data_IF_504750490016
#
_entry.id   IF_504750490016
#
_cell.length_a   1.000
_cell.length_b   1.000
_cell.length_c   1.000
_cell.angle_alpha   90.00
_cell.angle_beta   90.00
_cell.angle_gamma   90.00
#
_symmetry.space_group_name_H-M   'P 1'
#
loop_
_entity.id
_entity.type
_entity.pdbx_description
1 polymer ?
#
# COMPACT_ATOMS: atom_id res chain seq x y z
N UNK A 1 -10.18 18.99 -13.38
CA UNK A 1 -10.44 17.38 -13.73
C UNK A 1 -9.04 17.01 -12.95
N UNK A 2 -8.97 15.94 -12.07
CA UNK A 2 -8.07 15.60 -11.01
C UNK A 2 -6.96 14.72 -11.55
N UNK A 3 -6.26 15.06 -11.72
CA UNK A 3 -5.04 14.13 -12.56
C UNK A 3 -5.21 13.11 -12.06
N UNK A 4 -5.30 12.33 -10.19
CA UNK A 4 -5.45 11.35 -9.49
C UNK A 4 -5.44 10.11 -10.10
N UNK A 5 -7.01 10.63 -11.11
CA UNK A 5 -8.02 9.68 -11.61
C UNK A 5 -7.03 8.71 -12.79
N UNK A 6 -5.93 9.35 -13.51
CA UNK A 6 -5.16 9.08 -14.55
C UNK A 6 -3.72 8.66 -14.57
N UNK A 7 -2.97 8.77 -13.21
CA UNK A 7 -1.88 8.43 -12.90
C UNK A 7 -1.18 6.88 -13.08
N UNK A 8 -2.25 5.81 -12.71
CA UNK A 8 -1.87 5.24 -12.12
C UNK A 8 -2.11 3.75 -13.87
N UNK A 9 -2.40 3.62 -14.80
CA UNK A 9 -1.84 3.14 -16.17
C UNK A 9 -0.72 3.63 -16.95
N UNK A 10 -0.67 4.75 -16.81
CA UNK A 10 0.76 5.09 -17.78
C UNK A 10 1.55 4.94 -16.89
N UNK A 11 1.88 5.53 -15.81
CA UNK A 11 2.88 5.61 -15.06
C UNK A 11 3.39 3.93 -14.43
N UNK A 12 2.46 2.84 -14.47
CA UNK A 12 2.63 1.53 -14.54
C UNK A 12 3.56 1.24 -15.71
N UNK A 13 3.18 1.59 -17.23
CA UNK A 13 3.66 1.03 -18.00
C UNK A 13 5.12 1.93 -18.33
N UNK A 14 5.52 2.76 -18.44
CA UNK A 14 6.67 3.53 -17.81
C UNK A 14 7.40 3.14 -17.05
N UNK A 15 6.89 2.78 -15.77
CA UNK A 15 7.56 2.26 -15.15
C UNK A 15 8.05 0.70 -15.16
N UNK A 16 7.04 -0.02 -15.92
CA UNK A 16 7.49 -1.33 -15.98
C UNK A 16 8.83 -1.50 -17.33
N UNK A 17 8.36 -0.87 -18.23
CA UNK A 17 9.38 -0.20 -19.34
C UNK A 17 10.85 0.29 -18.51
N UNK A 18 10.71 0.71 -17.82
CA UNK A 18 12.26 1.82 -17.12
C UNK A 18 12.25 2.57 -17.95
N UNK A 19 11.23 3.73 -18.47
CA UNK A 19 11.54 4.77 -18.97
C UNK A 19 11.12 6.12 -17.91
N UNK A 20 12.17 6.46 -17.18
CA UNK A 20 12.13 6.69 -15.92
C UNK A 20 12.18 8.36 -16.05
N UNK A 21 12.91 9.18 -16.99
CA UNK A 21 12.66 10.06 -17.39
C UNK A 21 11.18 10.84 -17.56
N UNK A 22 10.51 9.90 -18.57
CA UNK A 22 9.23 10.40 -19.21
C UNK A 22 7.92 9.69 -17.99
N UNK A 23 8.28 8.83 -16.77
CA UNK A 23 7.65 8.66 -15.67
C UNK A 23 7.88 10.08 -15.02
N UNK A 24 8.55 10.29 -14.90
CA UNK A 24 8.96 11.75 -14.12
C UNK A 24 8.97 13.31 -14.22
N UNK A 25 8.96 13.19 -16.04
CA UNK A 25 8.15 14.54 -16.62
C UNK A 25 6.79 14.70 -16.82
N UNK A 26 6.42 13.36 -17.58
CA UNK A 26 5.29 13.64 -18.23
C UNK A 26 3.76 13.08 -16.98
N UNK A 27 4.67 12.07 -15.80
CA UNK A 27 4.04 11.61 -15.06
C UNK A 27 3.77 12.46 -13.52
N UNK A 28 5.12 12.65 -13.15
CA UNK A 28 5.60 13.11 -11.67
C UNK A 28 5.15 14.74 -12.15
N UNK A 29 5.09 15.28 -13.13
CA UNK A 29 5.36 17.03 -13.48
C UNK A 29 6.67 17.39 -12.84
N UNK A 30 7.76 16.57 -13.00
CA UNK A 30 9.04 16.73 -13.02
C UNK A 30 9.63 18.00 -14.17
N UNK A 31 10.60 18.92 -14.02
CA UNK A 31 11.43 19.35 -15.41
C UNK A 31 12.29 18.24 -15.74
N UNK A 32 12.36 18.45 -17.22
CA UNK A 32 13.68 17.67 -17.78
C UNK A 32 15.09 19.25 -17.42
N UNK A 33 15.97 17.97 -16.87
CA UNK A 33 17.81 18.79 -16.62
C UNK A 33 17.85 19.58 -17.37
N UNK A 34 18.99 20.14 -17.35
CA UNK A 34 19.86 21.29 -17.77
C UNK A 34 20.90 20.20 -18.94
N UNK A 35 21.24 19.31 -18.66
CA UNK A 35 21.88 18.12 -19.41
C UNK A 35 21.32 17.15 -19.15
N UNK A 36 20.98 15.87 -20.61
CA UNK A 36 20.50 14.34 -20.73
C UNK A 36 21.67 13.94 -20.93
N UNK A 37 22.94 14.44 -21.35
CA UNK A 37 24.40 13.80 -21.89
C UNK A 37 24.64 12.86 -20.63
N UNK A 38 25.43 11.98 -20.75
CA UNK A 38 25.61 10.70 -19.78
C UNK A 38 27.12 11.47 -19.17
N UNK A 39 27.43 11.48 -18.21
CA UNK A 39 28.58 12.16 -16.98
C UNK A 39 29.14 10.73 -16.80
N UNK A 40 30.50 10.71 -16.81
CA UNK A 40 31.53 9.47 -16.03
C UNK A 40 31.56 9.90 -14.16
N UNK A 41 31.40 8.82 -13.48
CA UNK A 41 31.82 8.84 -12.08
C UNK A 41 32.84 7.63 -11.88
N UNK A 42 34.16 8.12 -11.81
CA UNK A 42 35.19 6.93 -11.49
C UNK A 42 35.31 6.76 -9.74
N UNK A 43 34.93 5.45 -9.46
CA UNK A 43 35.28 5.51 -7.92
C UNK A 43 36.26 3.49 -8.57
N UNK A 44 37.36 4.01 -7.26
CA UNK A 44 38.14 3.19 -7.37
C UNK A 44 39.09 3.10 -8.31
N UNK A 45 39.30 1.91 -9.61
CA UNK A 45 39.49 2.11 -10.36
C UNK A 45 38.30 1.38 -11.86
N UNK A 46 37.39 1.57 -11.39
CA UNK A 46 36.26 1.63 -12.38
C UNK A 46 35.42 2.65 -12.64
N UNK A 47 34.79 2.97 -14.13
CA UNK A 47 34.18 4.36 -14.29
C UNK A 47 32.57 3.98 -14.75
N UNK A 48 31.89 4.43 -13.77
CA UNK A 48 30.23 4.46 -13.52
C UNK A 48 29.68 5.46 -14.63
N UNK A 49 28.72 5.29 -15.55
CA UNK A 49 28.06 6.08 -16.02
C UNK A 49 26.92 6.07 -15.76
N UNK A 50 26.41 7.65 -15.62
CA UNK A 50 25.22 8.37 -14.74
C UNK A 50 24.39 9.36 -16.20
N UNK A 51 23.11 9.11 -15.83
CA UNK A 51 22.66 11.09 -16.70
C UNK A 51 21.95 11.75 -15.45
N UNK A 52 21.28 12.60 -15.57
CA UNK A 52 20.37 13.47 -14.98
C UNK A 52 19.32 12.66 -16.42
N UNK A 53 18.12 12.50 -15.13
CA UNK A 53 16.96 12.52 -16.12
C UNK A 53 15.60 13.24 -15.64
N UNK A 54 15.44 14.17 -14.24
CA UNK A 54 14.65 14.89 -13.92
C UNK A 54 15.59 15.68 -13.11
N UNK A 55 14.10 16.66 -12.80
CA UNK A 55 14.81 17.81 -11.94
C UNK A 55 13.32 18.50 -11.46
N UNK A 56 13.56 18.90 -10.51
CA UNK A 56 12.73 20.03 -9.57
C UNK A 56 13.24 20.38 -8.73
N UNK A 57 13.29 22.02 -8.53
CA UNK A 57 13.79 23.45 -7.75
C UNK A 57 14.88 22.65 -6.97
N UNK A 58 15.43 22.37 -7.54
CA UNK A 58 17.01 21.92 -6.88
C UNK A 58 17.15 20.32 -6.60
N UNK A 59 16.00 19.89 -6.67
CA UNK A 59 16.17 17.79 -6.35
C UNK A 59 16.25 17.51 -7.80
N UNK A 60 17.66 16.46 -7.86
CA UNK A 60 17.93 15.94 -9.19
C UNK A 60 17.71 14.32 -8.95
N UNK A 61 17.74 14.05 -10.15
CA UNK A 61 17.34 12.18 -10.28
C UNK A 61 18.08 12.11 -11.15
N UNK A 62 18.97 11.27 -10.42
CA UNK A 62 20.10 10.29 -11.88
C UNK A 62 19.68 8.62 -11.98
N UNK A 63 20.03 8.65 -13.68
CA UNK A 63 19.77 6.94 -14.10
C UNK A 63 21.32 6.44 -13.63
N UNK A 64 21.38 5.54 -13.20
CA UNK A 64 23.25 4.86 -13.44
C UNK A 64 23.08 3.50 -14.13
N UNK A 65 23.32 3.64 -15.41
CA UNK A 65 23.27 1.98 -15.85
C UNK A 65 24.46 1.37 -15.71
N UNK A 66 24.17 0.19 -14.98
CA UNK A 66 25.01 -0.92 -14.56
C UNK A 66 26.03 -1.44 -15.98
N UNK A 67 27.10 -1.43 -16.06
CA UNK A 67 27.92 -2.44 -17.08
C UNK A 67 27.44 -3.83 -17.19
N UNK A 68 27.50 -4.79 -16.26
CA UNK A 68 27.46 -5.99 -15.51
C UNK A 68 25.89 -6.19 -15.25
N UNK A 69 25.96 -7.64 -15.09
CA UNK A 69 24.60 -8.30 -15.52
C UNK A 69 23.54 -8.08 -14.27
N UNK A 70 24.78 -7.60 -12.92
CA UNK A 70 23.88 -7.73 -11.20
C UNK A 70 24.13 -6.07 -11.45
N UNK A 71 22.82 -5.84 -10.80
CA UNK A 71 22.89 -4.20 -10.38
C UNK A 71 23.44 -4.22 -9.27
N UNK A 72 24.33 -2.93 -9.09
CA UNK A 72 24.86 -2.15 -8.00
C UNK A 72 24.82 -2.86 -6.41
N UNK A 73 25.50 -3.21 -5.92
CA UNK A 73 25.72 -3.78 -4.40
C UNK A 73 25.45 -2.61 -3.13
N UNK A 74 25.40 -2.87 -2.05
CA UNK A 74 25.39 -2.23 -0.68
C UNK A 74 26.54 -1.14 -0.59
N UNK A 75 27.56 -1.40 -1.27
CA UNK A 75 29.13 -0.90 -1.01
C UNK A 75 29.35 -0.20 -1.94
N UNK A 76 28.51 -0.23 -3.42
CA UNK A 76 28.63 0.59 -4.65
C UNK A 76 28.04 1.50 -4.14
N UNK A 77 26.69 1.48 -3.93
CA UNK A 77 25.86 2.43 -4.10
C UNK A 77 25.79 3.38 -2.64
N UNK A 78 26.00 2.99 -2.04
CA UNK A 78 26.67 3.57 -0.87
C UNK A 78 28.10 4.73 -1.70
N UNK A 79 29.04 4.51 -2.25
CA UNK A 79 30.32 5.25 -2.31
C UNK A 79 29.59 5.55 -3.29
N UNK A 80 29.00 5.67 -4.93
CA UNK A 80 28.30 6.63 -5.81
C UNK A 80 27.68 7.72 -5.19
N UNK A 81 26.59 7.68 -4.45
CA UNK A 81 26.24 8.27 -3.23
C UNK A 81 26.82 9.26 -2.46
N UNK A 82 27.70 8.95 -2.18
CA UNK A 82 28.62 9.68 -1.44
C UNK A 82 29.49 11.03 -2.50
N UNK A 83 29.51 10.42 -3.34
CA UNK A 83 30.29 11.49 -4.82
C UNK A 83 29.71 12.37 -5.37
N UNK A 84 27.72 11.80 -5.49
CA UNK A 84 26.48 12.78 -5.12
C UNK A 84 26.53 13.41 -4.60
N UNK A 85 26.46 13.44 -3.36
CA UNK A 85 25.82 14.24 -2.45
C UNK A 85 27.33 14.91 -2.56
N UNK A 86 28.16 15.22 -2.70
CA UNK A 86 28.87 16.35 -2.66
C UNK A 86 28.82 17.06 -4.03
N UNK A 87 28.14 16.84 -4.51
CA UNK A 87 28.04 17.78 -5.89
C UNK A 87 26.66 18.28 -5.96
N UNK A 88 25.79 17.35 -5.29
CA UNK A 88 24.32 17.62 -5.57
C UNK A 88 23.41 17.38 -4.08
N UNK A 89 23.09 18.04 -3.61
CA UNK A 89 22.61 17.89 -2.14
C UNK A 89 21.83 16.88 -2.05
N UNK A 90 20.51 17.41 -2.29
CA UNK A 90 18.83 16.90 -2.92
C UNK A 90 19.28 16.03 -3.88
N UNK A 91 19.00 14.57 -4.09
CA UNK A 91 19.54 13.63 -5.30
C UNK A 91 18.00 12.69 -4.92
N UNK A 92 18.04 12.07 -6.05
CA UNK A 92 17.31 10.64 -5.93
C UNK A 92 17.74 9.77 -7.29
N UNK A 93 19.02 8.64 -6.89
CA UNK A 93 19.50 7.67 -7.62
C UNK A 93 18.86 6.27 -8.20
N UNK A 94 18.83 6.49 -9.36
CA UNK A 94 18.08 4.76 -9.56
C UNK A 94 18.89 4.11 -10.32
N UNK A 95 19.59 3.37 -10.22
CA UNK A 95 20.16 2.08 -10.43
C UNK A 95 19.47 1.09 -11.39
N UNK A 96 20.15 0.72 -12.31
CA UNK A 96 19.41 0.01 -13.70
C UNK A 96 20.41 -1.39 -13.75
N UNK A 97 20.51 -2.11 -13.69
CA UNK A 97 20.92 -3.13 -14.40
C UNK A 97 21.29 -3.89 -15.69
N UNK A 98 22.55 -3.98 -16.61
CA UNK A 98 22.27 -4.27 -17.83
C UNK A 98 20.83 -4.48 -18.66
N UNK A 99 20.29 -5.38 -17.94
CA UNK A 99 19.22 -6.06 -18.91
C UNK A 99 17.89 -5.11 -18.93
N UNK A 100 18.04 -4.36 -18.03
CA UNK A 100 16.85 -3.10 -17.64
C UNK A 100 15.29 -3.77 -17.20
N UNK A 101 15.96 -5.13 -16.59
CA UNK A 101 15.45 -6.18 -15.70
C UNK A 101 14.56 -6.25 -13.81
N UNK A 102 15.75 -4.55 -13.67
CA UNK A 102 15.75 -4.45 -11.93
C UNK A 102 16.14 -3.09 -11.84
N UNK A 103 15.72 -2.48 -11.00
CA UNK A 103 16.06 -0.86 -10.92
C UNK A 103 16.35 -0.84 -9.21
N UNK A 104 17.08 -0.23 -9.30
CA UNK A 104 17.15 -0.16 -7.49
C UNK A 104 17.17 1.38 -6.82
N UNK A 105 16.41 2.07 -6.69
CA UNK A 105 16.07 3.30 -6.49
C UNK A 105 16.76 3.49 -5.02
N UNK A 106 17.12 4.37 -4.96
CA UNK A 106 18.59 4.95 -3.83
C UNK A 106 18.19 6.55 -3.08
N UNK A 107 16.97 6.31 -1.50
CA UNK A 107 17.34 7.65 -1.37
C UNK A 107 17.96 7.79 0.20
N UNK A 108 18.35 9.03 0.28
CA UNK A 108 19.05 9.20 1.95
C UNK A 108 18.65 10.41 2.55
N UNK A 109 17.58 9.67 3.67
CA UNK A 109 16.87 10.63 4.47
C UNK A 109 17.74 11.60 5.08
N UNK A 110 17.50 12.74 5.43
CA UNK A 110 18.78 13.71 6.23
C UNK A 110 17.89 13.59 7.57
N UNK A 111 18.51 13.81 8.45
CA UNK A 111 17.93 14.50 9.97
C UNK A 111 18.88 14.52 10.61
N UNK A 112 19.03 16.50 10.59
CA UNK A 112 20.00 16.74 11.27
C UNK A 112 21.82 16.18 10.09
N UNK A 113 22.50 15.65 11.65
CA UNK A 113 24.14 15.31 11.37
C UNK A 113 23.74 13.21 10.91
N UNK A 114 22.11 13.13 11.07
CA UNK A 114 21.82 11.71 10.94
C UNK A 114 21.90 11.14 9.54
N UNK A 115 21.97 10.22 8.65
CA UNK A 115 21.67 10.00 7.76
C UNK A 115 20.83 8.19 7.66
N UNK A 116 19.77 7.91 7.00
CA UNK A 116 19.21 7.09 6.80
C UNK A 116 19.08 6.71 5.58
N UNK A 117 19.69 5.14 4.56
CA UNK A 117 19.48 4.93 3.77
C UNK A 117 18.34 4.20 3.35
N UNK A 118 17.78 4.34 2.18
CA UNK A 118 16.21 3.99 1.99
C UNK A 118 16.41 3.65 0.05
N UNK A 119 16.60 1.62 0.61
CA UNK A 119 17.25 1.36 -0.85
C UNK A 119 15.80 0.66 -1.25
N UNK A 120 14.96 0.54 -2.66
CA UNK A 120 13.45 0.13 -3.07
C UNK A 120 14.11 -0.73 -4.15
N UNK A 121 13.93 -1.84 -4.40
CA UNK A 121 13.97 -2.63 -5.47
C UNK A 121 12.93 -2.70 -6.19
N UNK A 122 12.95 -2.45 -7.60
CA UNK A 122 11.69 -2.77 -8.51
C UNK A 122 12.14 -3.84 -9.51
N UNK A 123 11.16 -4.81 -10.22
CA UNK A 123 11.96 -5.89 -11.03
C UNK A 123 11.04 -5.75 -11.52
N UNK A 124 11.02 -5.87 -13.16
CA UNK A 124 10.18 -5.90 -14.13
C UNK A 124 9.10 -6.85 -14.43
N UNK A 125 7.99 -6.90 -14.80
CA UNK A 125 6.66 -7.76 -14.32
C UNK A 125 6.06 -8.38 -13.53
N UNK A 126 6.29 -7.29 -12.22
CA UNK A 126 5.82 -7.32 -11.02
C UNK A 126 4.52 -6.34 -10.80
N UNK A 127 3.67 -6.25 -10.24
CA UNK A 127 2.77 -5.80 -10.34
C UNK A 127 2.38 -4.13 -10.05
N UNK A 128 3.98 -3.91 -9.46
CA UNK A 128 3.93 -2.54 -9.54
C UNK A 128 3.39 -1.43 -8.95
N UNK A 129 2.72 -1.67 -7.96
CA UNK A 129 1.50 -0.71 -7.16
C UNK A 129 2.02 -0.38 -6.25
N UNK A 130 2.40 -1.26 -5.38
CA UNK A 130 3.58 -0.65 -4.06
C UNK A 130 4.37 0.52 -4.50
N UNK A 131 5.07 0.19 -5.18
CA UNK A 131 5.90 0.95 -6.06
C UNK A 131 5.25 2.38 -6.35
N UNK A 132 4.63 2.44 -7.39
CA UNK A 132 3.97 3.48 -8.06
C UNK A 132 3.35 3.87 -6.51
N UNK A 133 2.62 3.81 -5.65
CA UNK A 133 2.28 4.42 -4.60
C UNK A 133 3.20 5.15 -3.63
N UNK A 134 4.84 4.92 -3.76
CA UNK A 134 5.66 5.74 -3.41
C UNK A 134 6.39 6.90 -4.40
N UNK A 135 6.08 6.60 -5.67
CA UNK A 135 5.98 7.40 -6.50
C UNK A 135 4.77 8.48 -6.69
N UNK A 136 3.66 7.97 -6.71
CA UNK A 136 2.23 9.07 -5.87
C UNK A 136 2.71 10.21 -5.27
N UNK A 137 3.32 9.80 -3.90
CA UNK A 137 3.44 11.12 -3.37
C UNK A 137 4.40 12.41 -3.72
N UNK A 138 5.10 11.63 -4.90
CA UNK A 138 6.40 12.66 -5.91
C UNK A 138 5.52 13.28 -6.92
N UNK A 139 4.08 13.35 -6.77
CA UNK A 139 3.70 14.15 -8.17
C UNK A 139 3.58 15.30 -7.34
N UNK A 140 3.53 16.71 -8.37
CA UNK A 140 3.78 17.86 -8.49
C UNK A 140 2.52 18.31 -8.94
N UNK A 141 1.31 19.04 -8.42
CA UNK A 141 0.11 19.26 -8.81
C UNK A 141 -0.28 20.21 -8.75
N UNK A 142 -1.15 21.13 -9.72
CA UNK A 142 -1.59 22.34 -9.84
C UNK A 142 -1.58 23.26 -8.45
N UNK A 143 -2.40 22.33 -7.52
CA UNK A 143 -2.49 22.84 -6.12
C UNK A 143 -1.49 23.09 -5.57
N UNK A 144 0.00 22.98 -5.55
CA UNK A 144 1.19 23.03 -5.19
C UNK A 144 1.55 24.30 -5.65
N UNK A 145 1.04 24.67 -6.53
CA UNK A 145 1.88 25.73 -7.22
C UNK A 145 1.05 27.18 -7.08
N UNK A 146 0.08 27.12 -5.72
CA UNK A 146 -0.90 28.36 -5.34
C UNK A 146 -0.28 29.17 -4.37
N UNK A 147 0.87 28.99 -3.94
CA UNK A 147 1.42 29.69 -3.25
C UNK A 147 3.01 30.19 -4.04
N UNK A 148 3.41 29.99 -5.31
CA UNK A 148 4.08 29.97 -5.57
C UNK A 148 5.23 28.53 -6.27
N UNK A 149 6.01 28.31 -7.09
CA UNK A 149 6.81 27.01 -6.62
C UNK A 149 7.27 26.72 -5.84
N UNK A 150 7.16 24.73 -6.45
CA UNK A 150 7.34 24.45 -4.78
C UNK A 150 8.33 24.57 -4.61
N UNK A 151 9.19 24.70 -3.62
CA UNK A 151 10.72 24.77 -2.91
C UNK A 151 11.03 23.36 -2.67
N UNK A 152 12.26 23.54 -2.64
CA UNK A 152 13.56 22.15 -2.13
C UNK A 152 12.93 21.36 -0.93
N UNK A 153 12.23 21.80 -0.40
CA UNK A 153 11.91 21.43 1.29
C UNK A 153 10.93 20.65 0.99
N UNK A 154 9.90 21.31 0.32
CA UNK A 154 8.86 20.48 -0.31
C UNK A 154 8.94 19.12 -0.95
N UNK A 155 9.82 19.39 -2.01
CA UNK A 155 10.11 18.22 -2.44
C UNK A 155 10.67 16.66 -2.05
N UNK A 156 11.51 17.47 -1.18
CA UNK A 156 12.42 16.69 0.18
C UNK A 156 11.40 15.94 0.93
N UNK A 157 10.49 16.72 1.61
CA UNK A 157 9.22 16.27 2.25
C UNK A 157 8.57 15.56 1.16
N UNK A 158 7.89 15.34 0.35
CA UNK A 158 7.81 14.33 -1.08
C UNK A 158 8.20 13.30 -1.32
N UNK A 159 9.73 13.36 -1.51
CA UNK A 159 11.09 12.05 -1.00
C UNK A 159 10.41 11.11 0.08
N UNK A 160 10.58 11.80 1.28
CA UNK A 160 10.85 11.29 2.92
C UNK A 160 8.82 10.51 2.76
N UNK A 161 8.17 11.22 2.03
CA UNK A 161 6.78 10.17 2.45
C UNK A 161 6.64 9.32 1.31
N UNK A 162 6.93 8.90 0.21
CA UNK A 162 7.18 8.36 -0.88
C UNK A 162 8.34 7.10 -0.03
N UNK A 163 9.54 7.31 0.65
CA UNK A 163 10.64 6.25 0.13
C UNK A 163 10.53 5.76 1.58
N UNK A 164 10.37 6.32 2.47
CA UNK A 164 10.53 6.28 4.17
C UNK A 164 9.07 5.70 4.95
N UNK A 165 8.61 5.11 4.11
CA UNK A 165 7.07 4.45 4.59
C UNK A 165 7.21 2.69 5.05
N UNK A 166 9.04 2.42 4.62
CA UNK A 166 8.92 0.76 4.76
C UNK A 166 8.79 0.50 6.42
N UNK A 167 9.41 0.99 7.19
CA UNK A 167 9.37 0.46 8.43
C UNK A 167 7.80 0.33 9.76
N UNK A 168 7.18 0.79 8.81
CA UNK A 168 5.29 0.83 9.67
C UNK A 168 4.82 -0.72 8.74
N UNK A 169 5.02 -0.81 7.37
CA UNK A 169 4.48 -1.77 6.65
C UNK A 169 5.67 -3.22 6.81
N UNK A 170 6.23 -3.30 7.08
CA UNK A 170 7.04 -4.63 7.70
C UNK A 170 6.67 -5.05 8.68
N UNK A 171 6.97 -4.16 10.11
CA UNK A 171 6.13 -4.21 11.44
C UNK A 171 4.54 -5.15 10.89
N UNK A 172 3.83 -4.29 10.39
CA UNK A 172 2.58 -4.59 10.47
C UNK A 172 2.11 -6.03 9.52
N UNK A 173 3.37 -6.08 8.48
CA UNK A 173 3.41 -8.00 7.99
C UNK A 173 3.11 -8.77 8.90
N UNK A 174 4.37 -8.16 9.53
CA UNK A 174 4.69 -9.46 10.44
C UNK A 174 3.81 -9.63 11.76
N UNK A 175 3.55 -8.64 12.09
CA UNK A 175 2.19 -8.87 13.06
C UNK A 175 0.87 -9.32 12.89
N UNK A 176 0.49 -9.18 11.52
CA UNK A 176 -0.64 -9.44 10.56
C UNK A 176 -0.69 -10.99 10.49
N UNK A 177 0.83 -11.56 9.96
CA UNK A 177 1.17 -12.86 9.66
C UNK A 177 1.07 -13.89 10.94
N UNK A 178 1.69 -12.89 11.80
CA UNK A 178 1.38 -14.01 13.42
C UNK A 178 -0.25 -13.97 13.95
N UNK A 179 -0.91 -13.06 13.95
CA UNK A 179 -2.24 -13.00 14.06
C UNK A 179 -2.98 -13.63 13.11
N UNK A 180 -2.78 -13.81 11.84
CA UNK A 180 -3.29 -14.78 10.64
C UNK A 180 -3.31 -16.18 11.14
N UNK A 181 -1.84 -16.38 12.35
CA UNK A 181 -1.73 -17.94 12.27
C UNK A 181 -2.47 -17.99 13.63
N UNK A 182 -3.01 -17.29 14.69
CA UNK A 182 -3.77 -17.29 15.95
C UNK A 182 -4.85 -17.22 15.40
N UNK A 183 -5.47 -16.41 14.40
CA UNK A 183 -7.06 -16.51 13.78
C UNK A 183 -7.45 -18.16 13.50
N UNK A 184 -6.58 -19.05 12.49
CA UNK A 184 -6.52 -20.27 11.92
C UNK A 184 -7.39 -20.71 12.90
N UNK A 185 -6.43 -20.89 14.04
CA UNK A 185 -6.74 -21.99 15.51
C UNK A 185 -8.40 -21.63 16.03
N UNK A 186 -9.01 -20.14 15.77
CA UNK A 186 -10.39 -20.17 16.40
C UNK A 186 -11.41 -20.74 15.60
N UNK A 187 -11.08 -21.21 14.22
CA UNK A 187 -11.63 -21.03 12.95
C UNK A 187 -12.56 -22.84 13.54
N UNK A 188 -14.09 -22.89 13.12
CA UNK A 188 -14.29 -24.42 13.51
C UNK A 188 -15.05 -24.66 12.31
N UNK A 189 -15.86 -26.51 12.04
CA UNK A 189 -16.39 -26.33 11.02
C UNK A 189 -16.04 -26.20 9.74
N UNK A 190 -14.45 -26.79 9.48
CA UNK A 190 -13.61 -26.65 8.58
C UNK A 190 -12.70 -28.19 8.63
N UNK A 191 -13.50 -28.89 7.77
CA UNK A 191 -12.42 -30.40 8.37
C UNK A 191 -11.42 -29.85 7.41
N UNK A 192 -11.51 -29.89 6.37
CA UNK A 192 -10.10 -29.56 5.53
C UNK A 192 -9.27 -28.27 6.12
N UNK A 193 -8.19 -28.70 6.19
CA UNK A 193 -6.74 -27.67 6.33
C UNK A 193 -6.86 -26.40 5.52
N UNK A 194 -6.63 -27.01 4.10
CA UNK A 194 -6.13 -26.00 3.09
C UNK A 194 -7.02 -25.25 3.21
N UNK A 195 -8.43 -25.97 3.46
CA UNK A 195 -10.00 -24.70 3.34
C UNK A 195 -9.78 -23.49 4.41
N UNK A 196 -9.50 -23.81 5.88
CA UNK A 196 -9.91 -23.67 6.93
C UNK A 196 -8.52 -22.35 7.02
N UNK A 197 -7.20 -22.37 6.01
CA UNK A 197 -6.30 -21.51 5.77
C UNK A 197 -7.07 -20.51 5.22
N UNK A 198 -7.48 -20.92 4.10
CA UNK A 198 -7.96 -20.01 2.73
C UNK A 198 -9.00 -19.37 3.42
N UNK A 199 -10.18 -19.57 4.09
CA UNK A 199 -10.78 -18.92 5.02
C UNK A 199 -10.46 -17.96 5.95
N UNK A 200 -9.73 -17.98 6.49
CA UNK A 200 -8.88 -17.32 7.64
C UNK A 200 -8.52 -16.21 6.77
N UNK A 201 -7.84 -16.32 5.86
CA UNK A 201 -7.47 -15.82 4.45
C UNK A 201 -8.57 -14.74 3.88
N UNK A 202 -9.80 -15.21 3.66
CA UNK A 202 -10.54 -14.25 3.04
C UNK A 202 -11.45 -13.34 4.05
N UNK A 203 -11.73 -14.28 5.41
CA UNK A 203 -11.96 -13.63 6.82
C UNK A 203 -11.17 -12.47 6.96
N UNK A 204 -9.88 -12.46 7.51
CA UNK A 204 -8.92 -11.46 7.84
C UNK A 204 -9.28 -10.29 6.40
N UNK A 205 -9.76 -10.70 5.54
CA UNK A 205 -9.14 -9.91 4.22
C UNK A 205 -10.79 -8.77 4.43
N UNK A 206 -12.02 -9.19 4.48
CA UNK A 206 -13.66 -9.03 4.91
C UNK A 206 -12.85 -7.69 5.90
N UNK A 207 -12.54 -8.44 6.71
CA UNK A 207 -12.21 -7.22 7.94
C UNK A 207 -11.86 -6.24 7.87
N UNK A 208 -10.38 -6.46 7.30
CA UNK A 208 -9.73 -5.42 6.52
C UNK A 208 -10.18 -4.51 6.15
N UNK A 209 -11.22 -4.85 4.99
CA UNK A 209 -11.69 -3.73 4.54
C UNK A 209 -13.13 -3.01 5.20
N UNK A 210 -14.02 -3.96 6.20
CA UNK A 210 -14.57 -3.08 6.81
C UNK A 210 -14.19 -2.41 7.41
N UNK A 211 -12.82 -2.55 8.30
CA UNK A 211 -12.24 -1.45 9.25
C UNK A 211 -11.80 -0.39 8.59
N UNK A 212 -11.11 -0.39 7.05
CA UNK A 212 -11.03 0.72 6.49
C UNK A 212 -12.40 1.39 5.89
N UNK A 213 -13.37 1.01 5.74
CA UNK A 213 -14.71 1.69 5.82
C UNK A 213 -15.31 2.44 7.09
N UNK A 214 -15.10 1.86 8.11
CA UNK A 214 -15.10 2.32 9.46
C UNK A 214 -14.04 3.37 9.75
N UNK A 215 -13.02 4.06 9.65
CA UNK A 215 -12.07 4.73 9.94
C UNK A 215 -12.15 6.09 8.40
N UNK A 216 -13.09 5.79 7.60
CA UNK A 216 -13.56 6.54 6.65
C UNK A 216 -14.64 7.51 6.93
N UNK A 217 -14.96 7.04 8.47
CA UNK A 217 -16.43 7.29 8.49
C UNK A 217 -17.51 6.62 7.86
N UNK A 218 -17.49 5.78 6.78
CA UNK A 218 -18.85 5.76 6.45
C UNK A 218 -19.92 4.31 6.50
N UNK A 219 -18.91 3.81 8.23
CA UNK A 219 -20.28 3.21 9.00
C UNK A 219 -20.76 3.99 9.99
N UNK A 220 -22.14 3.54 10.13
CA UNK A 220 -23.32 4.05 10.89
C UNK A 220 -23.04 5.41 11.69
N UNK A 221 -23.38 6.28 10.61
CA UNK A 221 -22.87 7.95 10.98
C UNK A 221 -21.65 7.99 11.71
N UNK A 222 -20.62 7.61 11.13
CA UNK A 222 -19.27 8.04 11.02
C UNK A 222 -18.90 7.14 12.44
N UNK A 223 -19.04 6.30 12.41
CA UNK A 223 -18.90 5.23 13.63
C UNK A 223 -16.77 4.88 13.59
N UNK A 224 -16.25 5.43 14.33
CA UNK A 224 -14.32 5.12 13.74
C UNK A 224 -14.37 4.12 14.45
N UNK A 225 -15.13 3.24 15.39
CA UNK A 225 -14.82 2.12 16.14
C UNK A 225 -15.90 1.31 15.70
N UNK A 226 -16.66 0.85 15.19
CA UNK A 226 -18.19 0.33 14.40
C UNK A 226 -17.45 -1.11 14.79
N UNK A 227 -16.45 -2.02 14.21
CA UNK A 227 -16.15 -3.53 14.57
C UNK A 227 -16.08 -3.53 16.03
N UNK A 228 -15.43 -2.24 16.58
CA UNK A 228 -15.09 -2.97 18.20
C UNK A 228 -16.67 -2.60 19.11
N UNK A 229 -17.67 -1.75 18.68
CA UNK A 229 -18.84 -1.73 19.38
C UNK A 229 -19.59 -2.51 19.09
N UNK A 230 -19.69 -3.28 17.82
CA UNK A 230 -20.37 -4.34 17.16
C UNK A 230 -20.08 -5.55 18.03
N UNK A 231 -19.16 -5.95 18.49
CA UNK A 231 -18.17 -7.06 18.72
C UNK A 231 -18.72 -6.98 20.09
N UNK A 232 -18.32 -6.19 20.80
CA UNK A 232 -19.34 -5.68 22.70
C UNK A 232 -20.40 -5.63 22.62
N UNK A 233 -21.15 -5.29 22.05
CA UNK A 233 -22.64 -5.34 21.70
C UNK A 233 -23.05 -7.18 21.49
N UNK A 234 -22.56 -7.32 20.40
CA UNK A 234 -22.46 -8.77 20.49
C UNK A 234 -22.42 -9.97 21.03
N UNK A 235 -20.80 -9.96 21.81
CA UNK A 235 -20.49 -10.15 23.52
C UNK A 235 -21.91 -10.00 24.57
N UNK A 236 -22.39 -9.23 24.16
CA UNK A 236 -23.59 -8.95 25.78
C UNK A 236 -24.32 -9.51 25.10
N UNK A 237 -25.30 -9.76 23.87
CA UNK A 237 -25.95 -10.99 23.66
C UNK A 237 -25.93 -12.60 23.68
N UNK A 238 -24.79 -12.94 23.32
CA UNK A 238 -24.41 -14.23 23.45
C UNK A 238 -23.01 -14.30 23.27
N UNK A 239 -22.12 -15.39 23.74
CA UNK A 239 -21.20 -16.04 23.51
C UNK A 239 -20.90 -16.36 21.51
N UNK A 240 -20.14 -15.57 21.53
CA UNK A 240 -19.22 -16.38 20.18
C UNK A 240 -20.67 -16.17 19.13
N UNK A 241 -21.03 -14.94 18.94
CA UNK A 241 -22.06 -14.42 18.25
C UNK A 241 -21.58 -13.19 17.16
N UNK A 242 -20.71 -12.74 17.08
CA UNK A 242 -20.24 -11.84 16.67
C UNK A 242 -20.13 -12.30 14.98
N UNK A 243 -19.57 -13.42 15.00
CA UNK A 243 -19.41 -14.00 13.70
C UNK A 243 -20.63 -14.26 12.99
N UNK A 244 -21.63 -15.22 13.80
CA UNK A 244 -22.73 -16.04 13.21
C UNK A 244 -23.97 -14.93 12.97
N UNK A 245 -24.24 -14.35 13.68
CA UNK A 245 -24.82 -13.15 13.61
C UNK A 245 -24.56 -11.48 13.11
N UNK A 246 -23.99 -11.17 14.15
CA UNK A 246 -23.02 -9.42 12.99
C UNK A 246 -23.02 -10.26 11.70
N UNK A 247 -21.45 -10.16 11.93
CA UNK A 247 -20.85 -10.43 10.49
C UNK A 247 -21.35 -11.14 9.50
N UNK A 248 -21.69 -12.24 9.74
CA UNK A 248 -23.02 -12.83 8.62
C UNK A 248 -23.77 -11.96 8.03
N UNK A 249 -24.79 -11.21 8.89
CA UNK A 249 -25.46 -10.16 8.87
C UNK A 249 -25.34 -8.96 7.85
N UNK A 250 -23.75 -8.39 7.95
CA UNK A 250 -23.36 -7.18 7.71
C UNK A 250 -22.55 -7.90 6.15
N UNK A 251 -22.30 -8.68 6.09
CA UNK A 251 -22.04 -8.99 4.90
C UNK A 251 -23.17 -9.50 3.78
N UNK A 252 -23.36 -10.75 4.07
CA UNK A 252 -24.70 -11.08 3.33
C UNK A 252 -26.37 -10.57 3.26
N UNK A 253 -26.37 -9.61 4.15
CA UNK A 253 -27.23 -8.65 4.01
C UNK A 253 -27.35 -7.28 3.74
N UNK A 254 -26.64 -6.76 4.83
CA UNK A 254 -26.44 -5.32 4.92
C UNK A 254 -25.45 -5.03 3.39
N UNK A 255 -24.11 -5.44 3.47
CA UNK A 255 -23.10 -4.95 2.29
C UNK A 255 -23.76 -5.55 0.87
N UNK A 256 -24.66 -6.66 0.60
CA UNK A 256 -25.34 -7.31 -0.36
C UNK A 256 -26.12 -6.97 -0.63
N UNK A 257 -27.40 -5.87 0.02
CA UNK A 257 -28.54 -5.58 -0.50
C UNK A 257 -28.64 -3.93 -0.31
N UNK A 258 -29.09 -3.24 -1.09
CA UNK A 258 -29.63 -2.32 -0.64
C UNK A 258 -30.47 -2.05 0.01
N UNK A 259 -30.16 -0.38 1.10
CA UNK A 259 -30.69 -0.25 2.33
C UNK A 259 -32.42 -0.32 2.42
N UNK A 260 -33.42 -0.21 1.42
CA UNK A 260 -34.66 -0.10 0.99
C UNK A 260 -34.94 -1.33 0.65
N UNK A 261 -34.02 -2.28 0.41
CA UNK A 261 -34.25 -3.88 -0.01
C UNK A 261 -34.16 -4.50 2.14
N UNK A 262 -33.44 -4.07 3.05
CA UNK A 262 -33.57 -4.70 3.91
C UNK A 262 -33.91 -4.96 5.21
N UNK A 263 -34.51 -5.79 5.64
CA UNK A 263 -35.50 -5.80 6.63
C UNK A 263 -35.21 -5.44 7.78
N UNK A 264 -36.09 -4.82 8.88
CA UNK A 264 -35.88 -4.05 10.03
C UNK A 264 -35.28 -4.73 11.39
N UNK A 265 -34.76 -5.65 11.31
CA UNK A 265 -34.25 -6.57 11.75
C UNK A 265 -32.58 -6.34 11.67
N UNK A 266 -32.66 -6.49 10.07
CA UNK A 266 -31.12 -5.52 10.08
C UNK A 266 -30.85 -4.41 10.13
N UNK A 267 -31.14 -3.57 10.01
CA UNK A 267 -30.96 -2.24 9.92
C UNK A 267 -30.69 -2.03 11.43
N UNK A 268 -31.41 -2.60 12.44
CA UNK A 268 -31.18 -2.38 13.82
C UNK A 268 -29.86 -3.19 14.46
N UNK A 269 -29.53 -4.13 13.85
CA UNK A 269 -28.46 -4.97 14.31
C UNK A 269 -27.25 -3.85 13.51
N UNK A 270 -27.08 -3.51 12.40
CA UNK A 270 -26.19 -3.62 11.69
C UNK A 270 -25.71 -1.70 11.57
N UNK A 271 -26.78 -1.05 11.87
CA UNK A 271 -27.39 0.80 11.56
C UNK A 271 -26.77 1.10 10.37
N UNK A 272 -26.87 2.73 9.87
CA UNK A 272 -27.00 2.77 8.28
C UNK A 272 -25.54 2.34 7.99
N UNK A 273 -25.68 1.73 7.08
CA UNK A 273 -24.48 0.87 5.93
C UNK A 273 -24.79 0.68 4.97
N UNK A 274 -23.29 1.31 4.07
CA UNK A 274 -23.93 1.43 2.55
C UNK A 274 -23.86 0.04 1.98
N UNK A 275 -24.39 0.37 0.62
CA UNK A 275 -24.60 -1.01 -0.35
C UNK A 275 -23.04 -1.16 -1.23
N UNK A 276 -22.75 -2.44 -0.72
CA UNK A 276 -21.63 -3.02 -1.60
C UNK A 276 -21.52 -3.63 -2.68
N UNK A 277 -21.41 -3.33 -4.05
CA UNK A 277 -22.33 -4.26 -4.96
C UNK A 277 -21.26 -5.69 -5.31
N UNK A 278 -21.77 -6.70 -4.40
CA UNK A 278 -21.63 -8.09 -4.61
C UNK A 278 -19.84 -8.67 -4.66
N UNK A 279 -19.28 -7.86 -4.33
CA UNK A 279 -17.75 -8.46 -4.71
C UNK A 279 -17.53 -9.13 -3.28
N UNK A 280 -15.76 -8.86 -2.11
CA UNK A 280 -15.63 -9.01 -1.70
C UNK A 280 -16.73 -9.97 -0.52
N UNK A 281 -17.77 -9.65 -0.38
CA UNK A 281 -18.91 -9.72 0.60
C UNK A 281 -19.65 -10.67 0.02
N UNK A 282 -19.47 -11.59 -1.29
CA UNK A 282 -20.29 -12.75 -1.52
C UNK A 282 -20.24 -13.41 -0.86
N UNK A 283 -21.22 -14.84 -0.83
CA UNK A 283 -20.86 -16.33 0.08
C UNK A 283 -19.41 -16.99 -0.83
N UNK A 284 -19.15 -17.13 -0.33
CA UNK A 284 -17.73 -18.00 -0.75
C UNK A 284 -18.06 -19.42 -0.69
N UNK A 285 -17.04 -20.22 -1.89
CA UNK A 285 -17.00 -21.24 -1.94
C UNK A 285 -17.22 -21.99 -0.64
N UNK A 286 -16.41 -21.92 0.43
CA UNK A 286 -16.09 -22.26 1.77
C UNK A 286 -17.32 -22.26 2.64
N UNK A 287 -18.05 -21.08 2.36
CA UNK A 287 -19.21 -20.63 3.44
C UNK A 287 -20.29 -21.47 3.33
N UNK A 288 -20.30 -21.98 1.76
CA UNK A 288 -21.31 -22.62 1.32
C UNK A 288 -21.24 -24.39 1.03
N UNK A 289 -19.79 -24.89 1.04
CA UNK A 289 -19.58 -26.24 1.47
C UNK A 289 -19.01 -26.58 2.95
N UNK A 290 -19.34 -25.57 3.79
CA UNK A 290 -19.25 -25.91 5.46
C UNK A 290 -19.80 -24.90 5.72
N UNK A 291 -21.19 -25.27 6.37
CA UNK A 291 -22.71 -24.09 6.92
C UNK A 291 -22.29 -23.93 8.24
N UNK A 292 -21.42 -25.02 8.65
CA UNK A 292 -21.09 -25.07 10.55
C UNK A 292 -20.27 -24.03 10.81
N UNK A 293 -19.66 -23.24 9.74
CA UNK A 293 -18.27 -22.24 10.09
C UNK A 293 -18.86 -21.60 11.41
N UNK A 294 -17.72 -21.44 12.62
CA UNK A 294 -17.69 -20.70 13.64
C UNK A 294 -16.56 -20.11 13.87
N UNK A 295 -16.43 -19.16 14.50
CA UNK A 295 -15.32 -18.18 14.79
C UNK A 295 -15.32 -17.50 16.26
N UNK A 296 -14.93 -17.96 17.06
CA UNK A 296 -14.50 -17.28 18.39
C UNK A 296 -14.62 -15.85 18.49
N UNK A 297 -15.41 -15.13 19.51
CA UNK A 297 -15.12 -13.65 19.64
C UNK A 297 -13.75 -13.49 19.96
N UNK A 298 -13.02 -14.43 20.78
CA UNK A 298 -11.54 -13.91 20.73
C UNK A 298 -10.68 -13.59 20.01
N UNK A 299 -11.18 -14.49 18.81
CA UNK A 299 -10.06 -14.28 17.18
C UNK A 299 -10.45 -12.63 16.82
N UNK A 300 -11.51 -12.13 17.15
CA UNK A 300 -11.76 -10.72 16.96
C UNK A 300 -11.34 -9.62 17.07
N UNK A 301 -11.51 -10.06 18.51
CA UNK A 301 -10.56 -9.13 19.86
C UNK A 301 -9.09 -8.95 19.18
N UNK A 302 -8.23 -10.27 19.27
CA UNK A 302 -6.58 -10.06 19.13
C UNK A 302 -6.36 -9.35 17.20
N UNK A 303 -7.58 -9.63 16.40
CA UNK A 303 -7.03 -8.83 14.87
C UNK A 303 -7.40 -7.50 15.09
N UNK A 304 -8.76 -7.30 15.93
CA UNK A 304 -8.97 -5.76 15.99
C UNK A 304 -8.35 -5.07 16.71
N UNK A 305 -7.57 -5.64 18.32
CA UNK A 305 -6.76 -4.70 18.93
C UNK A 305 -5.31 -4.41 17.95
N UNK A 306 -4.66 -5.32 16.68
CA UNK A 306 -3.83 -4.91 16.15
C UNK A 306 -4.27 -4.26 15.07
N UNK A 307 -5.51 -3.94 14.50
CA UNK A 307 -5.60 -3.34 13.45
C UNK A 307 -5.46 -1.67 14.43
N UNK A 308 -6.27 -1.57 15.17
CA UNK A 308 -6.11 -0.51 16.40
C UNK A 308 -4.62 0.13 16.68
N UNK A 309 -3.84 -0.50 16.76
CA UNK A 309 -2.13 -0.30 17.03
C UNK A 309 -1.89 0.46 15.80
N UNK A 310 -2.42 0.35 14.63
CA UNK A 310 -2.45 1.33 13.43
C UNK A 310 -2.89 2.71 13.16
N UNK A 311 -2.34 3.84 12.46
CA UNK A 311 -3.06 4.62 11.97
C UNK A 311 -3.72 4.35 10.71
N UNK A 312 -4.60 4.59 10.51
CA UNK A 312 -5.45 3.81 8.73
C UNK A 312 -5.35 5.35 8.84
N UNK A 313 -4.22 5.77 7.57
CA UNK A 313 -4.52 6.75 6.85
C UNK A 313 -4.64 6.55 5.24
N UNK A 314 -5.75 7.56 4.55
CA UNK A 314 -6.54 6.80 3.58
C UNK A 314 -7.02 8.13 2.41
N UNK A 315 -5.40 8.93 2.92
CA UNK A 315 -4.93 10.22 1.38
C UNK A 315 -3.66 9.61 1.15
N UNK A 316 -3.57 9.62 0.18
CA UNK A 316 -2.48 10.18 -0.70
C UNK A 316 -0.96 11.00 -0.19
N UNK A 317 -1.95 11.69 0.67
CA UNK A 317 -0.97 12.47 1.64
C UNK A 317 -0.44 11.63 3.02
N UNK A 318 0.54 11.80 3.46
CA UNK A 318 0.94 11.24 4.59
C UNK A 318 0.55 12.34 5.54
N UNK A 319 -0.14 11.60 6.71
CA UNK A 319 -0.45 12.11 8.09
C UNK A 319 1.36 12.31 8.46
N UNK A 320 1.51 12.75 9.84
CA UNK A 320 2.74 13.12 10.57
C UNK A 320 2.93 11.81 11.35
N UNK A 321 2.17 10.50 11.37
CA UNK A 321 2.57 9.68 11.82
C UNK A 321 3.64 8.70 11.87
N UNK A 322 4.65 8.18 12.48
CA UNK A 322 5.18 6.95 12.13
C UNK A 322 4.54 5.40 11.71
N UNK A 323 3.31 5.38 12.13
CA UNK A 323 2.43 4.27 12.30
C UNK A 323 1.11 3.92 11.31
N UNK A 324 1.51 4.68 9.78
CA UNK A 324 0.58 4.74 9.00
C UNK A 324 0.22 3.63 8.22
N UNK A 325 -1.12 3.05 8.04
CA UNK A 325 -1.40 1.95 6.79
C UNK A 325 -2.36 2.64 6.20
N UNK A 326 -1.55 2.67 4.62
CA UNK A 326 -2.28 3.35 3.66
C UNK A 326 -3.18 2.02 3.04
N UNK A 327 -4.20 2.42 1.80
CA UNK A 327 -4.76 1.94 1.03
C UNK A 327 -4.17 0.91 0.06
N UNK A 328 -2.84 1.10 -0.41
CA UNK A 328 -1.55 0.17 -1.29
C UNK A 328 -1.15 -0.88 -0.02
N UNK A 329 -1.21 -1.05 0.84
CA UNK A 329 -0.60 -2.09 2.00
C UNK A 329 -1.73 -2.73 1.95
N UNK A 330 -3.17 -2.26 1.90
CA UNK A 330 -3.96 -3.28 1.50
C UNK A 330 -4.02 -4.02 0.09
N UNK A 331 -3.72 -3.37 -0.84
CA UNK A 331 -3.42 -3.89 -2.34
C UNK A 331 -2.73 -5.20 -1.71
N UNK A 332 -1.39 -5.23 -1.48
CA UNK A 332 -0.01 -5.71 -1.29
C UNK A 332 -0.72 -6.82 -0.47
N UNK A 333 -1.49 -6.83 0.89
CA UNK A 333 -2.11 -7.90 1.48
C UNK A 333 -3.07 -8.63 0.35
N UNK A 334 -3.64 -8.00 0.17
CA UNK A 334 -4.61 -8.59 -1.43
C UNK A 334 -4.26 -9.50 -1.88
N UNK A 335 -3.30 -8.90 -2.88
CA UNK A 335 -2.73 -9.84 -3.75
C UNK A 335 -1.73 -11.58 -3.07
N UNK A 336 -0.67 -11.09 -2.04
CA UNK A 336 0.23 -11.54 -1.22
C UNK A 336 -1.09 -13.13 -0.64
N UNK A 337 -2.32 -12.85 -0.54
CA UNK A 337 -2.81 -13.93 0.77
C UNK A 337 -3.74 -14.67 -0.64
N UNK A 338 -4.38 -13.77 -1.67
CA UNK A 338 -5.32 -14.07 -2.26
C UNK A 338 -5.01 -14.54 -3.93
N UNK A 339 -3.95 -13.79 -4.05
CA UNK A 339 -3.26 -14.19 -5.97
C UNK A 339 -3.02 -15.94 -5.75
N UNK A 340 -2.97 -16.28 -4.86
CA UNK A 340 -2.95 -18.38 -4.97
C UNK A 340 -3.99 -18.82 -5.49
N UNK A 341 -4.48 -18.22 -6.68
CA UNK A 341 -5.01 -18.86 -7.75
C UNK A 341 -6.48 -18.84 -7.83
N UNK A 342 -7.62 -17.89 -7.19
CA UNK A 342 -8.59 -18.09 -6.91
C UNK A 342 -9.96 -16.68 -7.24
N UNK A 343 -8.96 -15.43 -7.72
CA UNK A 343 -10.52 -14.42 -7.46
C UNK A 343 -10.13 -13.39 -8.53
N UNK A 344 -10.91 -13.93 -10.08
CA UNK A 344 -10.47 -13.18 -11.55
C UNK A 344 -11.88 -11.91 -10.74
N UNK A 345 -11.26 -10.89 -9.96
CA UNK A 345 -12.24 -9.82 -9.76
C UNK A 345 -10.86 -8.52 -9.78
N UNK A 346 -10.57 -8.46 -11.17
CA UNK A 346 -9.52 -7.34 -11.57
C UNK A 346 -10.70 -6.02 -11.29
N UNK A 347 -9.94 -4.65 -10.02
CA UNK A 347 -10.96 -3.60 -10.28
C UNK A 347 -10.48 -2.82 -11.28
N UNK A 348 -11.86 -2.98 -11.79
CA UNK A 348 -11.64 -2.07 -13.19
C UNK A 348 -12.74 -0.96 -12.53
N UNK A 349 -12.25 0.22 -12.54
CA UNK A 349 -13.06 1.48 -12.17
C UNK A 349 -13.35 1.88 -13.88
N UNK A 350 -14.95 2.39 -13.66
CA UNK A 350 -15.63 2.38 -14.57
C UNK A 350 -15.22 3.85 -15.72
#
# INVERSE_FOLDING_TARGET
MSLGENFFPKSRDLLNDFRFDDLFIQELGWSQPATTKPITLKIESQTYAYSMIAQFSGVLVFEFNADNEQIADKKLCKAIYQEIEQLYRENLLIFVDRDRSRSLWYWVKRDGTKRYIRDHLYIKGQPGYLFLSKLSSLVVELSDWELGEPSVIQIADKLKTGFDVERVTKKFYQEFKEEHYNFLAYIQGIDRESDRRWYTSVMLNRLMFVYFLQRKGFLDRGNLDYLQNQLKASQQRGKDLFYREFLHTLFFEAFAKPEKHRDEQVKALVGEVTYLDGGLFLKHKIEQDYPQINIADAAFEQILDLFSRYSWNLNDTPGKRDDEINPYVLGYIFEKYINQKAFGAYYTRP
#
